data_IF_622735246887
#
_entry.id   IF_622735246887
#
_cell.length_a   1.000
_cell.length_b   1.000
_cell.length_c   1.000
_cell.angle_alpha   90.00
_cell.angle_beta   90.00
_cell.angle_gamma   90.00
#
_symmetry.space_group_name_H-M   'P 1'
#
loop_
_entity.id
_entity.type
_entity.pdbx_description
1 polymer ?
#
# COMPACT_ATOMS: atom_id res chain seq x y z
N UNK A 1 -10.00 10.71 -13.02
CA UNK A 1 -10.56 12.19 -12.45
C UNK A 1 -10.83 12.89 -13.93
N UNK A 2 -9.77 13.74 -14.10
CA UNK A 2 -9.76 14.67 -15.07
C UNK A 2 -10.49 14.19 -16.53
N UNK A 3 -10.30 13.37 -17.58
CA UNK A 3 -10.76 12.83 -18.59
C UNK A 3 -12.16 12.02 -17.81
N UNK A 4 -12.62 11.78 -17.26
CA UNK A 4 -13.90 11.14 -17.32
C UNK A 4 -14.87 11.95 -16.20
N UNK A 5 -14.42 12.33 -15.08
CA UNK A 5 -15.21 13.48 -14.58
C UNK A 5 -15.46 15.04 -14.44
N UNK A 6 -14.47 15.53 -15.69
CA UNK A 6 -14.70 16.73 -16.20
C UNK A 6 -13.83 17.68 -14.81
N UNK A 7 -12.71 17.13 -13.78
CA UNK A 7 -12.37 17.97 -12.80
C UNK A 7 -10.93 19.01 -13.33
N UNK A 8 -11.54 19.90 -12.99
CA UNK A 8 -10.23 20.98 -12.97
C UNK A 8 -9.18 20.60 -12.56
N UNK A 9 -7.91 21.08 -13.18
CA UNK A 9 -6.52 20.69 -12.78
C UNK A 9 -6.74 21.17 -11.11
N UNK A 10 -7.11 22.15 -10.57
CA UNK A 10 -6.97 22.82 -9.02
C UNK A 10 -8.03 22.20 -8.64
N UNK A 11 -9.26 21.16 -8.92
CA UNK A 11 -9.78 20.35 -7.98
C UNK A 11 -8.88 19.61 -7.28
N UNK A 12 -8.69 18.66 -8.39
CA UNK A 12 -7.53 17.71 -8.20
C UNK A 12 -6.41 18.47 -6.96
N UNK A 13 -5.70 19.23 -7.27
CA UNK A 13 -5.06 19.87 -6.31
C UNK A 13 -5.31 19.93 -5.48
N UNK A 14 -6.68 20.51 -4.86
CA UNK A 14 -7.33 20.86 -3.52
C UNK A 14 -7.26 19.35 -2.74
N UNK A 15 -7.78 18.39 -4.05
CA UNK A 15 -8.18 17.06 -3.05
C UNK A 15 -6.59 16.67 -2.77
N UNK A 16 -5.50 17.04 -3.71
CA UNK A 16 -4.35 16.33 -3.32
C UNK A 16 -3.71 17.20 -1.94
N UNK A 17 -3.81 18.92 -1.93
CA UNK A 17 -3.91 19.46 -0.63
C UNK A 17 -4.64 18.67 0.89
N UNK A 18 -5.71 18.73 0.89
CA UNK A 18 -6.55 17.83 1.25
C UNK A 18 -6.29 16.96 2.13
N UNK A 19 -5.92 16.00 1.52
CA UNK A 19 -5.12 14.61 1.29
C UNK A 19 -3.71 15.01 2.59
N UNK A 20 -3.02 15.66 2.33
CA UNK A 20 -1.52 16.17 2.77
C UNK A 20 -2.17 16.52 4.71
N UNK A 21 -3.25 17.54 4.22
CA UNK A 21 -3.44 17.97 5.79
C UNK A 21 -3.69 16.49 6.54
N UNK A 22 -4.92 16.37 5.94
CA UNK A 22 -5.58 14.64 6.88
C UNK A 22 -4.56 13.81 7.20
N UNK A 23 -3.52 13.65 6.19
CA UNK A 23 -2.05 12.36 6.59
C UNK A 23 -1.48 12.84 7.70
N UNK A 24 -0.94 14.60 7.59
CA UNK A 24 -0.34 15.00 8.67
C UNK A 24 -1.34 15.21 10.08
N UNK A 25 -2.36 15.15 10.66
CA UNK A 25 -2.86 14.60 11.74
C UNK A 25 -3.19 13.13 11.79
N UNK A 26 -3.41 12.25 11.20
CA UNK A 26 -3.81 10.88 10.77
C UNK A 26 -2.18 9.76 11.29
N UNK A 27 -1.12 9.91 10.13
CA UNK A 27 -0.02 8.81 10.61
C UNK A 27 0.47 9.70 11.65
N UNK A 28 0.30 9.96 12.76
CA UNK A 28 0.39 9.24 14.68
C UNK A 28 -0.20 8.70 14.73
N UNK A 29 -1.40 8.82 14.69
CA UNK A 29 -2.33 7.50 14.84
C UNK A 29 -1.68 6.24 14.55
N UNK A 30 -2.00 6.06 12.93
CA UNK A 30 -1.20 5.14 12.88
C UNK A 30 -0.35 4.55 13.26
N UNK A 31 0.89 5.80 13.53
CA UNK A 31 2.32 4.92 13.99
C UNK A 31 2.01 4.38 15.25
N UNK A 32 1.38 4.80 16.19
CA UNK A 32 0.24 4.55 17.12
C UNK A 32 -0.02 3.23 16.88
N UNK A 33 -0.84 3.11 16.86
CA UNK A 33 -1.74 1.49 16.14
C UNK A 33 -0.98 0.91 15.47
N UNK A 34 -0.54 1.06 14.96
CA UNK A 34 1.25 0.07 14.39
C UNK A 34 2.04 -0.44 15.78
N UNK A 35 2.18 0.05 16.46
CA UNK A 35 2.85 -0.25 17.78
C UNK A 35 2.16 -0.91 18.68
N UNK A 36 0.73 -0.61 19.08
CA UNK A 36 -0.42 -1.41 19.48
C UNK A 36 -0.76 -2.93 19.29
N UNK A 37 -1.25 -3.06 17.88
CA UNK A 37 -1.71 -4.00 16.79
C UNK A 37 -1.03 -4.74 15.89
N UNK A 38 0.56 -4.52 16.46
CA UNK A 38 1.57 -5.20 15.89
C UNK A 38 1.36 -5.16 14.17
N UNK A 39 2.73 -5.01 13.47
CA UNK A 39 2.49 -4.76 12.10
C UNK A 39 2.20 -5.86 11.04
N UNK A 40 1.86 -7.10 11.28
CA UNK A 40 1.07 -7.66 10.74
C UNK A 40 -0.49 -7.59 10.59
N UNK A 41 -0.87 -7.09 11.56
CA UNK A 41 -2.23 -6.77 11.52
C UNK A 41 -2.53 -5.10 11.06
N UNK A 42 -1.42 -4.65 11.09
CA UNK A 42 -1.65 -3.08 10.24
C UNK A 42 -1.28 -3.33 8.79
N UNK A 43 -0.42 -4.08 8.71
CA UNK A 43 0.05 -4.64 7.07
C UNK A 43 -1.37 -5.31 6.72
N UNK A 44 -1.86 -6.41 7.03
CA UNK A 44 -2.95 -7.07 6.70
C UNK A 44 -4.33 -6.19 6.55
N UNK A 45 -4.25 -5.00 7.29
CA UNK A 45 -5.71 -4.45 7.24
C UNK A 45 -5.31 -3.27 6.08
N UNK A 46 -3.85 -2.77 5.62
CA UNK A 46 -3.62 -2.08 4.86
C UNK A 46 -4.07 -2.76 3.13
N UNK A 47 -3.15 -3.59 3.01
CA UNK A 47 -3.26 -4.57 1.94
C UNK A 47 -4.95 -5.09 1.97
N UNK A 48 -5.80 -5.17 2.58
CA UNK A 48 -7.32 -5.32 2.20
C UNK A 48 -7.92 -4.45 2.11
N UNK A 49 -7.50 -3.12 2.47
CA UNK A 49 -8.40 -1.94 2.22
C UNK A 49 -8.19 -1.41 1.09
N UNK A 50 -6.54 -1.66 0.52
CA UNK A 50 -6.42 -1.24 -0.91
C UNK A 50 -6.92 -2.22 -1.81
N UNK A 51 -6.84 -3.57 -1.26
CA UNK A 51 -7.74 -4.14 -2.59
C UNK A 51 -9.19 -3.46 -2.96
N UNK A 52 -9.48 -3.43 -1.80
CA UNK A 52 -11.60 -3.34 -1.88
C UNK A 52 -11.12 -1.79 -2.43
N UNK A 53 -10.50 -1.01 -2.23
CA UNK A 53 -10.63 0.55 -2.61
C UNK A 53 -10.03 0.03 -4.25
N UNK A 54 -9.50 -0.47 -4.25
CA UNK A 54 -9.05 -1.02 -6.16
C UNK A 54 -9.87 -1.65 -6.74
N UNK A 55 -11.03 -2.65 -5.92
CA UNK A 55 -11.70 -3.09 -7.04
C UNK A 55 -12.88 -2.29 -7.09
N UNK A 56 -13.01 -1.07 -6.38
CA UNK A 56 -14.39 0.03 -5.92
C UNK A 56 -13.89 0.79 -7.31
N UNK A 57 -13.21 1.34 -7.47
CA UNK A 57 -12.37 1.75 -8.43
C UNK A 57 -12.48 1.22 -9.74
N UNK A 58 -12.97 -0.61 -9.99
CA UNK A 58 -12.88 -0.73 -10.97
C UNK A 58 -14.27 -0.70 -11.51
N UNK A 59 -14.72 -0.97 -10.36
CA UNK A 59 -16.58 -0.85 -10.40
C UNK A 59 -16.90 0.59 -10.53
N UNK A 60 -16.16 1.72 -10.47
CA UNK A 60 -16.43 2.91 -11.29
C UNK A 60 -16.35 2.99 -12.35
N UNK A 61 -15.76 2.42 -12.90
CA UNK A 61 -15.00 2.28 -14.33
C UNK A 61 -16.35 1.49 -15.19
N UNK A 62 -16.53 -0.04 -14.61
CA UNK A 62 -17.68 -0.50 -15.10
C UNK A 62 -18.91 -0.27 -15.11
N UNK A 63 -19.36 0.00 -13.60
CA UNK A 63 -20.90 0.25 -13.55
C UNK A 63 -21.26 1.78 -13.49
N UNK A 64 -20.28 2.63 -13.65
CA UNK A 64 -20.66 4.04 -13.80
C UNK A 64 -21.04 4.82 -12.51
N UNK A 65 -20.34 4.70 -11.46
CA UNK A 65 -20.81 5.04 -10.02
C UNK A 65 -20.02 6.61 -9.83
N UNK A 66 -20.72 7.59 -9.22
CA UNK A 66 -20.33 8.70 -9.14
C UNK A 66 -19.00 9.59 -8.59
N UNK A 67 -19.13 10.66 -8.73
CA UNK A 67 -17.70 11.40 -8.69
C UNK A 67 -17.58 11.35 -7.28
N UNK A 68 -18.24 11.16 -6.63
CA UNK A 68 -17.74 12.01 -4.59
C UNK A 68 -17.55 10.51 -4.77
N UNK A 69 -17.69 9.22 -5.26
CA UNK A 69 -17.52 8.33 -4.79
C UNK A 69 -15.81 7.88 -4.89
N UNK A 70 -15.12 8.36 -6.01
CA UNK A 70 -14.11 8.36 -6.56
C UNK A 70 -13.01 9.20 -5.76
N UNK A 71 -13.81 10.41 -5.53
CA UNK A 71 -12.95 11.96 -4.57
C UNK A 71 -13.02 11.04 -3.04
N UNK A 72 -13.34 9.86 -2.73
CA UNK A 72 -13.74 9.23 -1.26
C UNK A 72 -12.82 8.31 -0.93
N UNK A 73 -12.64 7.64 -2.01
CA UNK A 73 -11.94 6.66 -2.78
C UNK A 73 -10.43 6.71 -2.58
N UNK A 74 -10.31 8.21 -3.13
CA UNK A 74 -9.13 8.70 -3.31
C UNK A 74 -8.48 9.13 -1.84
N UNK A 75 -9.31 9.88 -1.10
CA UNK A 75 -9.07 9.58 0.79
C UNK A 75 -8.15 8.58 0.82
N UNK A 76 -9.09 7.43 0.92
CA UNK A 76 -8.93 6.27 1.50
C UNK A 76 -7.94 5.75 1.32
N UNK A 77 -7.80 5.68 -0.44
CA UNK A 77 -6.41 5.17 -0.46
C UNK A 77 -5.27 5.51 0.05
N UNK A 78 -4.92 6.76 0.02
CA UNK A 78 -3.90 7.43 0.74
C UNK A 78 -3.81 7.73 2.27
N UNK A 79 -4.91 7.26 2.72
CA UNK A 79 -4.93 7.20 4.74
C UNK A 79 -4.45 5.52 4.65
N UNK A 80 -4.59 4.63 3.82
CA UNK A 80 -4.11 3.03 4.41
C UNK A 80 -2.39 3.10 3.67
N UNK A 81 -2.18 3.98 2.73
CA UNK A 81 -0.78 4.27 2.54
C UNK A 81 0.04 4.14 3.33
N UNK A 82 -0.84 5.31 4.08
CA UNK A 82 0.02 5.76 5.65
C UNK A 82 0.81 4.54 6.87
N UNK A 83 0.07 3.54 6.48
CA UNK A 83 0.20 2.19 7.31
C UNK A 83 1.19 1.67 6.73
N UNK A 84 2.37 2.21 5.65
CA UNK A 84 3.23 1.41 4.62
C UNK A 84 4.59 1.47 6.10
N UNK A 85 4.09 2.23 7.09
CA UNK A 85 5.12 2.75 7.73
C UNK A 85 5.42 1.41 8.54
N UNK A 86 4.17 0.26 8.49
CA UNK A 86 4.20 -1.25 9.57
C UNK A 86 5.37 -1.73 9.03
N UNK A 87 5.49 -2.14 7.25
CA UNK A 87 6.83 -2.26 6.27
C UNK A 87 8.30 -2.19 7.21
N UNK A 88 8.40 -1.12 7.48
CA UNK A 88 9.96 -0.76 7.71
C UNK A 88 10.18 -0.90 9.26
N UNK A 89 8.67 -0.64 10.36
CA UNK A 89 9.05 -1.19 11.94
C UNK A 89 9.29 -2.68 11.85
N UNK A 90 8.61 -3.73 10.62
CA UNK A 90 8.52 -4.76 10.76
C UNK A 90 10.22 -5.12 10.43
N UNK A 91 10.86 -4.74 9.40
CA UNK A 91 11.81 -4.61 8.68
C UNK A 91 13.12 -4.60 9.85
N UNK A 92 13.02 -2.83 10.63
CA UNK A 92 13.61 -2.61 12.00
C UNK A 92 14.15 -3.63 12.87
N UNK A 93 12.84 -4.30 13.05
CA UNK A 93 12.80 -6.16 14.11
C UNK A 93 13.40 -7.07 13.79
N UNK A 94 13.71 -7.34 12.69
CA UNK A 94 14.03 -8.70 12.19
C UNK A 94 15.72 -8.16 11.53
N UNK A 95 16.15 -7.03 11.13
CA UNK A 95 17.71 -6.66 10.23
C UNK A 95 18.18 -6.66 11.67
N UNK A 96 19.51 -6.68 11.35
CA UNK A 96 21.07 -6.80 11.73
C UNK A 96 21.07 -5.24 12.00
N UNK A 97 21.44 -4.42 12.83
CA UNK A 97 21.95 -2.86 12.55
C UNK A 97 22.69 -2.84 11.53
N UNK A 98 23.89 -3.83 11.38
CA UNK A 98 24.57 -3.45 10.04
C UNK A 98 24.12 -3.79 8.61
N UNK A 99 22.94 -4.43 8.69
CA UNK A 99 22.17 -4.58 7.19
C UNK A 99 21.19 -3.72 7.22
N UNK A 100 20.80 -2.81 7.86
CA UNK A 100 19.49 -1.63 7.93
C UNK A 100 19.99 -0.72 6.49
N UNK A 101 21.37 0.13 6.91
CA UNK A 101 21.57 0.91 5.73
C UNK A 101 21.88 0.13 4.38
N UNK A 102 22.50 -0.72 4.37
CA UNK A 102 22.43 -1.17 3.10
C UNK A 102 21.08 -2.03 2.40
N UNK A 103 20.20 -2.30 2.78
CA UNK A 103 18.88 -2.64 2.19
C UNK A 103 18.08 -1.55 2.20
N UNK A 104 17.98 -0.70 2.66
CA UNK A 104 17.47 0.54 2.78
C UNK A 104 17.57 1.14 1.36
N UNK A 105 19.30 1.33 1.34
CA UNK A 105 19.63 1.79 -0.41
C UNK A 105 18.99 1.41 -1.33
N UNK A 106 19.36 -0.47 -1.24
CA UNK A 106 18.38 -1.54 -2.01
C UNK A 106 16.86 -0.98 -2.50
N UNK A 107 16.42 -1.16 -1.39
CA UNK A 107 15.03 -1.11 -1.65
C UNK A 107 15.03 0.53 -2.20
N UNK A 108 15.22 1.51 -1.68
CA UNK A 108 15.34 2.86 -2.57
C UNK A 108 15.58 2.78 -4.12
N UNK A 109 16.22 1.88 -4.36
CA UNK A 109 16.81 1.91 -5.51
C UNK A 109 15.98 1.15 -6.63
N UNK A 110 15.12 0.08 -6.31
CA UNK A 110 14.28 -0.65 -6.64
C UNK A 110 13.28 -0.21 -6.59
N UNK A 111 12.88 0.82 -5.40
CA UNK A 111 11.53 1.65 -5.93
C UNK A 111 11.43 2.56 -6.82
N UNK A 112 13.06 3.75 -7.18
CA UNK A 112 13.31 4.46 -7.96
C UNK A 112 12.73 3.80 -9.26
N UNK A 113 13.60 2.91 -9.53
CA UNK A 113 13.04 2.22 -11.14
C UNK A 113 11.72 2.09 -10.70
N UNK A 114 11.07 1.61 -9.89
CA UNK A 114 9.68 1.21 -10.36
C UNK A 114 8.91 2.49 -10.24
N UNK A 115 9.22 3.76 -10.10
CA UNK A 115 8.42 4.70 -10.44
C UNK A 115 8.69 5.04 -11.49
N UNK A 116 9.52 4.93 -12.32
CA UNK A 116 9.88 5.12 -13.99
C UNK A 116 9.68 4.00 -14.72
N UNK A 117 9.57 3.01 -14.24
CA UNK A 117 8.51 2.28 -15.12
C UNK A 117 7.01 1.87 -15.13
N UNK A 118 7.02 1.73 -14.03
CA UNK A 118 5.58 1.56 -13.30
C UNK A 118 4.42 2.54 -14.25
N UNK A 119 4.11 3.70 -14.36
CA UNK A 119 3.96 4.91 -14.59
C UNK A 119 3.56 4.51 -16.62
N UNK A 120 4.74 4.07 -17.29
CA UNK A 120 4.96 4.07 -18.24
C UNK A 120 4.13 2.68 -19.12
N UNK A 121 3.96 1.52 -18.23
CA UNK A 121 3.48 0.70 -18.40
C UNK A 121 1.77 0.56 -18.34
N UNK A 122 1.88 1.10 -17.23
CA UNK A 122 0.19 1.11 -17.01
C UNK A 122 -0.90 2.43 -17.37
N UNK A 123 0.44 3.21 -18.27
CA UNK A 123 -0.24 4.31 -19.24
C UNK A 123 -0.68 3.40 -20.73
N UNK A 124 0.23 2.50 -20.94
CA UNK A 124 0.32 2.00 -21.69
C UNK A 124 -0.93 0.87 -21.62
N UNK A 125 -1.25 0.31 -20.47
CA UNK A 125 -2.50 -0.22 -20.05
C UNK A 125 -3.60 0.09 -20.10
N UNK A 126 -3.35 1.36 -19.49
CA UNK A 126 -4.79 2.12 -19.53
C UNK A 126 -5.13 2.64 -20.67
N UNK A 127 -4.51 2.79 -21.89
CA UNK A 127 -5.24 3.24 -23.05
C UNK A 127 -5.65 2.17 -23.47
N UNK A 128 -5.62 0.69 -23.35
CA UNK A 128 -6.30 -0.68 -23.82
C UNK A 128 -7.41 -0.67 -22.65
N UNK A 129 -7.25 -0.83 -21.29
CA UNK A 129 -8.50 -0.88 -20.72
C UNK A 129 -8.29 -0.24 -19.59
N UNK A 130 -8.44 0.77 -18.95
CA UNK A 130 -8.49 1.50 -17.85
C UNK A 130 -8.95 0.35 -16.52
N UNK A 131 -9.80 -0.31 -16.84
CA UNK A 131 -10.37 -1.12 -15.74
C UNK A 131 -9.37 -2.60 -15.68
N UNK A 132 -8.68 -2.73 -16.45
CA UNK A 132 -7.42 -3.22 -16.02
C UNK A 132 -6.59 -3.26 -15.48
N UNK A 133 -5.97 -1.83 -15.00
CA UNK A 133 -5.02 -1.13 -13.82
C UNK A 133 -5.68 -1.27 -13.18
N UNK A 134 -6.65 -1.40 -12.39
CA UNK A 134 -7.52 -1.54 -10.99
C UNK A 134 -7.59 -2.37 -10.62
N UNK A 135 -7.56 -3.33 -12.05
CA UNK A 135 -7.85 -5.22 -11.79
C UNK A 135 -6.80 -6.02 -11.19
N UNK A 136 -5.58 -4.89 -12.19
CA UNK A 136 -3.99 -5.64 -11.64
C UNK A 136 -3.54 -4.96 -10.62
N UNK A 137 -3.90 -3.59 -9.60
CA UNK A 137 -3.57 -3.33 -8.53
C UNK A 137 -4.16 -3.72 -7.44
N UNK A 138 -5.50 -4.55 -7.78
CA UNK A 138 -6.17 -5.02 -6.69
C UNK A 138 -5.90 -6.26 -6.54
N UNK A 139 -5.12 -7.40 -7.77
CA UNK A 139 -4.29 -8.83 -7.57
C UNK A 139 -3.06 -8.30 -6.91
N UNK A 140 -1.93 -7.23 -7.20
CA UNK A 140 -1.33 -7.33 -6.30
C UNK A 140 -1.57 -6.90 -5.08
N UNK A 141 -2.43 -5.98 -4.35
CA UNK A 141 -2.91 -5.91 -3.27
C UNK A 141 -3.23 -6.66 -2.42
N UNK A 142 -3.88 -8.13 -3.29
CA UNK A 142 -4.23 -9.46 -2.60
C UNK A 142 -3.33 -10.11 -2.20
N UNK A 143 -2.28 -10.03 -3.39
CA UNK A 143 -0.86 -10.81 -3.33
C UNK A 143 0.08 -10.79 -1.86
N UNK A 144 0.12 -8.82 -1.85
CA UNK A 144 0.78 -8.10 -0.82
C UNK A 144 -0.17 -8.57 0.41
N UNK A 145 -0.87 -9.67 0.44
CA UNK A 145 -1.87 -9.46 1.88
C UNK A 145 -1.51 -10.65 2.16
N UNK A 146 -1.64 -11.59 0.81
CA UNK A 146 -1.40 -13.20 1.25
C UNK A 146 0.45 -13.44 1.84
N UNK A 147 1.23 -12.60 1.24
CA UNK A 147 2.67 -12.16 1.81
C UNK A 147 2.36 -11.44 3.15
N UNK A 148 1.54 -10.85 3.77
CA UNK A 148 1.56 -10.14 4.98
C UNK A 148 0.92 -11.42 5.70
N UNK A 149 0.39 -12.26 5.63
CA UNK A 149 -0.07 -13.27 6.47
C UNK A 149 0.87 -14.08 6.55
N UNK A 150 1.39 -14.41 6.08
CA UNK A 150 3.23 -14.66 6.69
C UNK A 150 3.76 -14.36 7.42
N UNK A 151 3.97 -12.82 7.79
CA UNK A 151 4.40 -12.71 8.72
C UNK A 151 4.00 -12.83 10.69
N UNK A 152 4.72 -13.70 10.98
CA UNK A 152 4.42 -13.89 12.62
C UNK A 152 3.90 -12.66 13.58
N UNK A 153 3.27 -13.21 14.36
CA UNK A 153 2.25 -11.96 15.58
C UNK A 153 3.24 -10.89 15.93
N UNK A 154 4.49 -11.78 16.73
CA UNK A 154 5.66 -11.12 16.96
C UNK A 154 7.09 -11.57 16.36
N UNK A 155 6.96 -10.77 15.49
CA UNK A 155 8.48 -10.49 14.80
C UNK A 155 9.63 -10.28 15.44
N UNK A 156 10.19 -11.37 15.34
CA UNK A 156 12.25 -11.07 16.25
C UNK A 156 12.67 -11.82 15.05
N UNK A 157 14.03 -11.50 15.32
CA UNK A 157 15.41 -12.02 14.77
C UNK A 157 15.24 -13.57 15.00
N UNK A 158 15.40 -14.28 13.84
CA UNK A 158 15.29 -15.72 13.82
C UNK A 158 13.68 -16.36 13.40
N UNK A 159 12.77 -15.70 13.57
CA UNK A 159 11.14 -15.60 13.36
C UNK A 159 10.60 -14.50 12.44
N UNK A 160 11.30 -14.49 11.32
CA UNK A 160 11.21 -13.53 9.98
C UNK A 160 10.03 -13.79 9.66
N UNK A 161 9.42 -14.84 9.38
CA UNK A 161 8.01 -16.09 8.70
C UNK A 161 8.14 -17.14 9.49
N UNK A 162 6.84 -17.20 9.67
CA UNK A 162 5.75 -18.76 10.40
C UNK A 162 6.48 -19.55 10.19
N UNK A 163 7.12 -19.63 8.51
CA UNK A 163 8.04 -20.82 8.23
C UNK A 163 9.00 -21.00 8.59
N UNK A 164 9.66 -20.01 9.41
CA UNK A 164 10.88 -20.13 10.19
C UNK A 164 11.07 -20.89 11.75
N UNK A 165 9.45 -20.99 12.12
CA UNK A 165 9.08 -21.73 13.56
C UNK A 165 9.49 -22.88 13.11
N UNK A 166 9.37 -23.96 11.91
CA UNK A 166 10.02 -25.26 11.63
C UNK A 166 11.52 -25.52 11.53
N UNK A 167 12.02 -24.06 11.10
CA UNK A 167 13.01 -24.85 10.76
C UNK A 167 13.90 -24.73 12.32
N UNK A 168 13.69 -24.10 12.98
CA UNK A 168 14.23 -24.19 14.58
C UNK A 168 13.61 -25.35 15.20
N UNK A 169 13.14 -26.25 15.45
CA UNK A 169 12.98 -27.36 15.37
C UNK A 169 13.63 -28.68 15.00
N UNK A 170 14.20 -28.60 13.72
CA UNK A 170 14.76 -29.66 13.58
C UNK A 170 16.37 -30.09 13.52
N UNK A 171 17.11 -28.95 14.28
CA UNK A 171 18.49 -28.73 14.98
C UNK A 171 18.67 -28.76 15.84
#
# INVERSE_FOLDING_TARGET
MVERFGFEVHEVTSLFLLNLVINMFVAPIFGRAVGRFGERNALCFEYFGLACVFLAYGGIYYFGWGVILAASLYIIDHLFFSLALALKTYFQKIADPQDIAPTAAVAFTINHIAAVFLPVFLGYLWLVSPGAVFLLAAGIAVLSLLLALLIPRHPEKGRETIFARFYSQTH
#
